data_IF_592350085799
#
_entry.id   IF_592350085799
#
_cell.length_a   1.000
_cell.length_b   1.000
_cell.length_c   1.000
_cell.angle_alpha   90.00
_cell.angle_beta   90.00
_cell.angle_gamma   90.00
#
_symmetry.space_group_name_H-M   'P 1'
#
loop_
_entity.id
_entity.type
_entity.pdbx_description
1 polymer ?
#
# COMPACT_ATOMS: atom_id res chain seq x y z
N UNK A 1 12.99 26.86 3.49
CA UNK A 1 12.04 26.41 4.70
C UNK A 1 12.37 25.16 5.00
N UNK A 2 12.79 24.76 6.52
CA UNK A 2 13.07 23.23 6.35
C UNK A 2 11.86 22.43 6.72
N UNK A 3 11.72 21.06 6.16
CA UNK A 3 10.47 20.46 6.17
C UNK A 3 11.07 18.55 6.58
N UNK A 4 10.16 18.63 7.97
CA UNK A 4 9.93 17.30 7.82
C UNK A 4 8.66 16.56 7.09
N UNK A 5 8.83 15.09 6.85
CA UNK A 5 7.78 14.31 6.55
C UNK A 5 7.62 13.36 7.25
N UNK A 6 6.87 12.67 7.71
CA UNK A 6 6.29 10.96 8.33
C UNK A 6 5.11 11.06 7.01
N UNK A 7 4.95 9.58 6.54
CA UNK A 7 4.06 9.06 6.19
C UNK A 7 4.08 7.83 7.19
N UNK A 8 2.55 7.07 7.50
CA UNK A 8 2.17 5.95 7.92
C UNK A 8 1.41 5.22 7.10
N UNK A 9 1.31 4.14 7.45
CA UNK A 9 0.06 3.20 7.21
C UNK A 9 0.54 2.75 5.14
N UNK A 10 -0.03 3.34 4.51
CA UNK A 10 -0.71 2.60 2.73
C UNK A 10 0.36 3.60 1.98
N UNK A 11 0.28 3.14 1.10
CA UNK A 11 0.90 3.75 -0.51
C UNK A 11 -0.21 4.62 -1.00
N UNK A 12 -1.58 4.28 -0.61
CA UNK A 12 -2.12 5.62 -0.68
C UNK A 12 -1.41 7.15 0.15
N UNK A 13 -1.36 6.79 1.25
CA UNK A 13 -0.75 8.32 2.06
C UNK A 13 0.73 8.56 1.28
N UNK A 14 1.42 7.38 1.04
CA UNK A 14 2.79 7.78 0.23
C UNK A 14 2.69 8.74 -0.52
N UNK A 15 1.81 7.96 -1.48
CA UNK A 15 1.86 9.68 -2.82
C UNK A 15 1.32 10.55 -2.03
N UNK A 16 0.10 10.68 -1.42
CA UNK A 16 -0.15 12.16 -1.13
C UNK A 16 0.36 12.63 -0.52
N UNK A 17 1.47 12.52 0.38
CA UNK A 17 2.86 13.18 0.88
C UNK A 17 3.65 13.45 -0.04
N UNK A 18 3.98 12.80 -0.94
CA UNK A 18 4.94 12.70 -2.21
C UNK A 18 3.86 14.18 -2.76
N UNK A 19 3.25 14.25 -3.71
CA UNK A 19 2.42 14.96 -3.70
C UNK A 19 1.93 16.22 -3.47
N UNK A 20 2.03 16.19 -1.76
CA UNK A 20 1.85 17.33 -0.99
C UNK A 20 3.39 18.00 -1.55
N UNK A 21 4.46 17.47 -1.11
CA UNK A 21 5.37 18.34 -1.31
C UNK A 21 5.99 18.79 -2.69
N UNK A 22 5.16 18.56 -3.96
CA UNK A 22 5.10 19.12 -5.09
C UNK A 22 4.03 20.26 -5.27
N UNK A 23 3.16 20.79 -4.28
CA UNK A 23 2.78 22.15 -3.76
C UNK A 23 3.37 22.88 -2.95
N UNK A 24 4.42 22.59 -2.21
CA UNK A 24 4.91 23.05 -1.57
C UNK A 24 6.19 23.87 -2.19
N UNK A 25 6.13 23.12 -3.25
CA UNK A 25 7.68 24.30 -3.99
C UNK A 25 7.77 25.71 -4.00
N UNK A 26 6.85 26.35 -3.83
CA UNK A 26 7.12 27.97 -3.59
C UNK A 26 7.56 28.28 -2.34
N UNK A 27 7.51 27.14 -1.19
CA UNK A 27 7.98 27.43 0.03
C UNK A 27 9.62 26.74 -0.48
N UNK A 28 10.03 26.45 -1.03
CA UNK A 28 11.63 26.01 -0.99
C UNK A 28 11.71 25.26 -0.11
N UNK A 29 11.24 24.15 0.28
CA UNK A 29 11.69 22.60 1.06
C UNK A 29 12.75 22.15 1.04
N UNK A 30 13.35 22.55 2.18
CA UNK A 30 14.74 21.47 2.26
C UNK A 30 14.15 20.31 3.46
N UNK A 31 14.01 19.29 2.40
CA UNK A 31 13.29 17.74 3.09
C UNK A 31 14.47 17.27 4.21
N UNK A 32 14.19 17.23 5.62
CA UNK A 32 14.93 17.08 6.26
C UNK A 32 14.15 16.09 7.29
N UNK A 33 15.02 15.17 7.58
CA UNK A 33 14.80 14.05 8.87
C UNK A 33 14.41 14.88 9.85
N UNK A 34 13.31 13.84 10.55
CA UNK A 34 12.45 14.84 11.63
C UNK A 34 13.38 14.68 13.10
N UNK A 35 14.33 13.71 13.45
CA UNK A 35 14.87 14.12 14.21
C UNK A 35 16.48 14.48 14.14
N UNK A 36 16.66 15.35 12.85
CA UNK A 36 17.53 16.73 12.96
C UNK A 36 17.41 18.05 13.87
N UNK A 37 16.13 17.66 13.97
CA UNK A 37 15.51 19.06 14.46
C UNK A 37 15.65 20.20 13.96
N UNK A 38 15.21 21.28 14.01
CA UNK A 38 14.84 22.65 13.55
C UNK A 38 14.31 22.83 12.41
N UNK A 39 12.75 21.55 12.08
CA UNK A 39 12.56 22.16 11.32
C UNK A 39 11.47 23.03 11.15
N UNK A 40 10.87 23.93 9.77
CA UNK A 40 9.72 24.67 10.34
C UNK A 40 8.28 24.21 10.36
N UNK A 41 7.93 23.47 9.14
CA UNK A 41 7.10 22.35 8.64
C UNK A 41 7.17 20.77 9.51
N UNK A 42 6.46 20.14 10.05
CA UNK A 42 6.44 18.71 10.22
C UNK A 42 5.28 18.64 9.68
N UNK A 43 5.04 17.25 8.26
CA UNK A 43 4.18 16.98 8.49
C UNK A 43 3.70 15.54 8.45
N UNK A 44 2.76 14.92 8.78
CA UNK A 44 2.81 13.50 9.30
C UNK A 44 1.03 13.23 8.68
N UNK A 45 1.23 12.34 7.92
CA UNK A 45 0.25 11.53 7.21
C UNK A 45 -0.34 10.47 7.81
N UNK A 46 -1.24 10.38 8.54
CA UNK A 46 -1.38 8.98 9.30
C UNK A 46 -2.44 8.15 9.45
N UNK A 47 -1.96 7.09 10.21
CA UNK A 47 -3.18 5.42 9.31
C UNK A 47 -3.74 5.19 10.81
N UNK A 48 -4.73 5.00 10.14
CA UNK A 48 -6.20 4.30 11.43
C UNK A 48 -6.34 3.17 11.57
N UNK A 49 -5.63 1.86 10.68
CA UNK A 49 -6.33 0.47 10.01
C UNK A 49 -6.05 -0.03 11.25
N UNK A 50 -5.12 -0.04 12.12
CA UNK A 50 -5.05 -0.96 12.96
C UNK A 50 -4.56 0.29 14.53
N UNK A 51 -4.77 -0.66 15.75
CA UNK A 51 -4.38 0.12 16.74
C UNK A 51 -2.85 0.23 16.89
N UNK A 52 -1.83 -0.74 16.30
CA UNK A 52 -0.57 -0.52 16.55
C UNK A 52 -0.04 0.81 15.29
N UNK A 53 -1.21 0.90 14.10
CA UNK A 53 -1.00 2.68 13.44
C UNK A 53 -1.30 3.08 14.28
N UNK A 54 -2.34 3.63 14.83
CA UNK A 54 -2.76 4.96 15.98
C UNK A 54 -1.39 4.92 16.73
N UNK A 55 -1.41 4.26 17.72
CA UNK A 55 -0.40 4.43 18.37
C UNK A 55 1.19 4.74 17.87
N UNK A 56 1.71 4.18 16.69
CA UNK A 56 2.60 4.76 16.02
C UNK A 56 2.53 6.29 15.57
N UNK A 57 1.17 6.82 14.73
CA UNK A 57 0.82 7.90 14.69
C UNK A 57 1.07 8.97 16.03
N UNK A 58 0.24 8.41 17.18
CA UNK A 58 0.41 9.48 18.31
C UNK A 58 1.94 9.30 19.08
N UNK A 59 2.64 8.54 18.55
CA UNK A 59 4.05 8.37 18.72
C UNK A 59 5.33 9.62 18.15
N UNK A 60 4.70 9.43 17.05
CA UNK A 60 5.28 10.43 15.75
C UNK A 60 4.65 11.67 16.20
N UNK A 61 3.97 12.16 16.52
CA UNK A 61 3.63 13.41 17.14
C UNK A 61 3.85 13.60 18.45
N UNK A 62 4.37 12.96 19.45
CA UNK A 62 5.07 13.58 20.56
C UNK A 62 6.44 13.83 19.73
N UNK A 63 7.16 13.05 19.13
CA UNK A 63 8.30 12.82 18.34
C UNK A 63 8.73 14.10 18.11
N UNK A 64 7.54 14.22 17.10
CA UNK A 64 7.92 15.82 16.41
C UNK A 64 7.78 17.27 16.87
N UNK A 65 6.99 17.35 17.96
CA UNK A 65 6.61 18.27 18.82
C UNK A 65 8.02 18.08 19.78
N UNK A 66 8.78 17.19 20.34
CA UNK A 66 10.17 17.10 21.24
C UNK A 66 11.13 17.64 20.41
N UNK A 67 11.41 17.15 19.00
CA UNK A 67 12.57 17.50 18.28
C UNK A 67 12.46 19.04 17.62
N UNK A 68 11.33 19.32 17.12
CA UNK A 68 10.82 20.35 16.32
C UNK A 68 10.11 20.83 17.66
N UNK A 69 10.32 21.56 18.40
CA UNK A 69 9.37 22.26 19.35
C UNK A 69 8.60 23.48 18.99
N UNK A 70 9.60 24.35 18.21
CA UNK A 70 8.61 25.76 17.44
C UNK A 70 8.34 25.68 15.89
N UNK A 71 7.83 24.36 15.68
CA UNK A 71 7.71 24.03 14.06
C UNK A 71 5.99 24.16 14.19
N UNK A 72 5.72 24.32 12.66
CA UNK A 72 4.22 24.04 12.67
C UNK A 72 3.72 22.72 12.38
N UNK A 73 3.15 21.94 13.31
CA UNK A 73 3.23 20.53 13.03
C UNK A 73 1.58 20.17 12.70
N UNK A 74 1.52 19.48 11.21
CA UNK A 74 0.13 19.43 10.72
C UNK A 74 -0.15 17.85 10.60
N UNK A 75 -1.19 17.42 10.95
CA UNK A 75 -1.54 15.78 11.26
C UNK A 75 -2.95 15.64 10.21
N UNK A 76 -2.81 15.23 8.97
CA UNK A 76 -3.40 14.30 8.02
C UNK A 76 -3.38 12.75 7.93
N UNK A 77 -4.72 12.67 7.08
CA UNK A 77 -4.88 10.84 6.80
C UNK A 77 -5.53 10.64 7.59
N UNK A 78 -6.05 9.04 8.04
CA UNK A 78 -6.48 8.45 8.17
C UNK A 78 -7.35 8.38 9.87
N UNK A 79 -5.99 8.78 10.90
CA UNK A 79 -6.14 9.13 12.20
C UNK A 79 -6.60 10.27 12.78
N UNK A 80 -6.58 11.11 11.97
CA UNK A 80 -7.31 12.77 11.41
C UNK A 80 -8.28 12.64 11.41
N UNK A 81 -9.02 11.89 11.10
CA UNK A 81 -10.21 11.89 11.02
C UNK A 81 -10.99 11.28 11.77
N UNK A 82 -10.24 10.42 12.54
CA UNK A 82 -10.75 9.61 13.76
C UNK A 82 -10.50 9.87 15.27
N UNK A 83 -9.52 11.14 15.45
CA UNK A 83 -9.07 11.23 16.98
C UNK A 83 -8.29 12.66 16.45
N UNK A 84 -8.93 14.13 15.94
CA UNK A 84 -8.33 15.22 15.89
C UNK A 84 -8.07 15.77 17.13
N UNK A 85 -8.76 15.86 18.53
CA UNK A 85 -8.41 16.23 19.33
C UNK A 85 -6.99 15.82 20.62
N UNK A 86 -7.33 14.03 20.46
CA UNK A 86 -6.05 13.59 20.48
C UNK A 86 -5.03 14.45 19.74
N UNK A 87 -4.81 14.17 18.66
CA UNK A 87 -3.99 15.05 18.26
C UNK A 87 -3.59 16.20 18.17
N UNK A 88 -4.43 17.06 18.78
CA UNK A 88 -4.13 18.36 18.69
C UNK A 88 -2.96 18.13 20.41
N UNK A 89 -4.16 17.86 21.58
CA UNK A 89 -3.32 18.24 22.48
C UNK A 89 -2.09 17.12 22.78
N UNK A 90 -1.73 15.80 21.82
CA UNK A 90 -0.58 16.08 21.26
C UNK A 90 0.99 16.64 20.82
N UNK A 91 0.38 18.00 20.56
CA UNK A 91 1.23 18.99 20.31
C UNK A 91 0.80 19.18 18.82
N UNK A 92 0.00 18.90 18.10
CA UNK A 92 -0.65 19.08 16.25
C UNK A 92 -1.28 20.74 16.00
N UNK A 93 -0.49 21.56 15.45
CA UNK A 93 -1.03 22.91 15.47
C UNK A 93 -2.27 22.94 14.19
N UNK A 94 -2.19 21.85 13.62
CA UNK A 94 -3.56 21.78 12.61
C UNK A 94 -3.70 20.11 12.05
N UNK A 95 -5.11 19.72 12.05
CA UNK A 95 -5.58 18.59 11.67
C UNK A 95 -6.61 18.30 10.93
N UNK A 96 -6.02 18.00 9.55
CA UNK A 96 -6.53 17.99 8.51
C UNK A 96 -7.21 16.80 8.03
N UNK A 97 -8.18 15.93 8.07
CA UNK A 97 -8.69 14.57 7.82
C UNK A 97 -8.92 14.67 6.37
N UNK A 98 -8.83 13.20 5.94
CA UNK A 98 -8.75 13.13 4.46
C UNK A 98 -9.75 13.75 3.99
N UNK A 99 -11.10 13.83 4.59
CA UNK A 99 -12.54 14.86 3.94
C UNK A 99 -12.12 16.18 3.07
N UNK A 100 -11.18 16.86 3.91
CA UNK A 100 -11.00 17.83 3.85
C UNK A 100 -8.83 18.11 3.41
N UNK A 101 -8.38 17.12 2.34
CA UNK A 101 -7.39 16.73 2.52
C UNK A 101 -6.99 17.62 1.22
N UNK A 102 -7.56 18.39 0.68
CA UNK A 102 -7.82 19.21 -0.49
C UNK A 102 -6.89 20.76 0.10
N UNK A 103 -7.33 20.72 1.66
CA UNK A 103 -6.98 22.25 1.98
C UNK A 103 -5.59 22.61 2.61
N UNK A 104 -5.16 20.88 2.58
CA UNK A 104 -3.76 21.00 3.67
C UNK A 104 -2.92 22.12 2.70
N UNK A 105 -2.47 21.90 1.10
CA UNK A 105 -1.50 22.41 0.75
C UNK A 105 -1.91 24.24 1.47
N UNK A 106 -3.07 24.94 1.27
CA UNK A 106 -3.59 25.90 1.79
C UNK A 106 -3.25 26.28 3.20
N UNK A 107 -3.62 25.57 3.79
CA UNK A 107 -3.58 25.75 4.82
C UNK A 107 -1.80 25.88 5.60
N UNK A 108 -1.26 24.99 5.04
CA UNK A 108 0.59 25.02 5.02
C UNK A 108 0.43 26.56 4.38
N UNK A 109 0.46 26.77 3.34
CA UNK A 109 0.88 27.87 2.45
C UNK A 109 0.44 29.02 3.50
N UNK A 110 -0.75 29.39 3.64
CA UNK A 110 -1.11 30.89 4.70
C UNK A 110 -0.46 30.48 6.10
N UNK A 111 -0.26 29.68 6.79
CA UNK A 111 0.63 30.11 7.94
C UNK A 111 2.05 30.62 7.49
N UNK A 112 2.86 30.02 6.72
CA UNK A 112 3.71 30.75 6.15
C UNK A 112 4.28 32.16 5.05
N UNK A 113 2.74 32.37 5.18
CA UNK A 113 2.30 34.08 4.39
C UNK A 113 2.28 34.07 3.12
N UNK A 114 2.18 33.17 2.18
CA UNK A 114 2.43 32.94 1.09
C UNK A 114 0.66 32.59 0.88
N UNK A 115 -0.24 33.53 -0.56
CA UNK A 115 -1.12 33.32 -1.20
C UNK A 115 -1.56 32.42 -1.67
N UNK A 116 -2.62 31.25 -1.07
CA UNK A 116 -3.14 30.38 -1.89
C UNK A 116 -3.22 30.37 -3.17
N UNK A 117 -2.52 30.64 -4.49
CA UNK A 117 -3.50 30.75 -5.70
C UNK A 117 -4.04 29.23 -5.97
N UNK A 118 -5.20 29.19 -6.93
CA UNK A 118 -5.62 28.09 -7.13
C UNK A 118 -4.64 27.13 -8.37
N UNK A 119 -3.80 27.50 -8.58
CA UNK A 119 -2.71 26.65 -9.69
C UNK A 119 -1.99 26.08 -7.88
N UNK A 120 -2.06 26.24 -6.84
CA UNK A 120 -1.54 25.41 -5.46
C UNK A 120 -2.48 24.61 -5.20
N UNK A 121 -3.49 25.05 -5.25
CA UNK A 121 -4.78 23.87 -4.94
C UNK A 121 -5.30 22.61 -6.13
N UNK A 122 -4.79 21.61 -5.63
CA UNK A 122 -5.75 20.67 -6.14
C UNK A 122 -6.52 20.51 -6.79
N UNK A 123 -6.57 20.53 -8.39
CA UNK A 123 -8.37 20.71 -8.82
C UNK A 123 -8.85 19.64 -8.72
N UNK A 124 -8.85 18.43 -8.49
CA UNK A 124 -9.34 17.47 -7.80
C UNK A 124 -8.96 16.61 -6.37
N UNK A 125 -9.18 15.44 -6.22
CA UNK A 125 -9.51 14.81 -5.35
C UNK A 125 -8.23 13.42 -5.49
N UNK A 126 -7.52 13.75 -6.09
CA UNK A 126 -6.56 12.87 -7.05
C UNK A 126 -4.87 13.73 -6.82
N UNK A 127 -4.10 14.16 -5.62
CA UNK A 127 -3.02 14.78 -5.50
C UNK A 127 -2.20 13.53 -6.51
N UNK A 128 -1.05 14.55 -7.78
CA UNK A 128 -0.65 13.70 -8.34
C UNK A 128 -0.46 14.11 -9.72
N UNK A 129 -1.05 15.40 -10.56
CA UNK A 129 -0.85 15.48 -11.89
C UNK A 129 0.17 16.90 -11.82
N UNK A 130 1.48 16.39 -12.31
CA UNK A 130 2.82 17.65 -12.09
C UNK A 130 3.60 16.77 -11.89
N UNK A 131 5.09 18.02 -10.97
CA UNK A 131 5.83 17.71 -11.18
C UNK A 131 6.20 17.33 -9.28
N UNK A 132 5.72 16.06 -9.08
CA UNK A 132 5.72 16.01 -7.48
C UNK A 132 6.98 15.51 -7.32
N UNK A 133 7.41 15.63 -5.68
CA UNK A 133 8.30 15.54 -4.82
C UNK A 133 8.41 13.74 -4.53
N UNK A 134 9.67 13.39 -4.77
CA UNK A 134 9.56 11.51 -4.69
C UNK A 134 10.70 12.10 -3.22
N UNK A 135 9.91 11.69 -2.12
CA UNK A 135 11.01 11.43 -0.79
C UNK A 135 11.62 9.87 -1.08
N UNK A 136 11.33 8.81 -1.15
CA UNK A 136 11.82 7.73 -0.89
C UNK A 136 12.05 6.80 -2.05
N UNK A 137 12.22 6.84 -2.97
CA UNK A 137 12.35 6.32 -4.77
C UNK A 137 12.92 7.49 -5.62
N UNK A 138 13.72 6.89 -6.88
CA UNK A 138 13.89 7.24 -7.88
C UNK A 138 13.88 6.24 -8.98
N UNK A 139 13.52 4.81 -8.46
CA UNK A 139 13.29 3.53 -9.20
C UNK A 139 11.88 3.14 -9.41
N UNK A 140 11.18 3.30 -8.25
CA UNK A 140 9.77 3.11 -8.43
C UNK A 140 8.72 4.12 -8.08
N UNK A 141 7.77 4.27 -8.58
CA UNK A 141 6.85 5.25 -7.92
C UNK A 141 5.54 5.00 -8.02
N UNK A 142 4.24 5.24 -6.79
CA UNK A 142 3.07 4.68 -7.15
C UNK A 142 2.00 6.03 -7.77
N UNK A 143 1.57 4.95 -8.21
CA UNK A 143 0.31 6.17 -9.22
C UNK A 143 -0.75 5.90 -8.36
N UNK A 144 -1.49 6.83 -7.61
CA UNK A 144 -2.78 6.62 -7.26
C UNK A 144 -3.81 6.98 -8.64
N UNK A 145 -4.72 5.47 -8.91
CA UNK A 145 -5.87 5.98 -10.04
C UNK A 145 -7.43 5.97 -9.20
N UNK A 146 -6.89 5.56 -7.76
CA UNK A 146 -8.36 5.32 -6.93
C UNK A 146 -8.30 5.72 -5.50
N UNK A 147 -9.28 6.16 -4.75
CA UNK A 147 -9.58 6.34 -3.61
C UNK A 147 -11.08 5.91 -2.72
N UNK A 148 -11.44 5.86 -2.10
CA UNK A 148 -12.74 5.47 -1.47
C UNK A 148 -12.85 4.28 -1.31
N UNK A 149 -14.02 3.49 -0.97
CA UNK A 149 -14.47 2.12 -0.90
C UNK A 149 -15.98 2.61 -0.38
N UNK A 150 -17.29 1.52 -1.13
CA UNK A 150 -18.00 1.45 -0.64
C UNK A 150 -18.23 -0.06 -0.34
N UNK A 151 -17.32 -1.05 -0.17
CA UNK A 151 -17.22 -2.11 -0.38
C UNK A 151 -18.63 -3.15 0.84
N UNK A 152 -18.45 -2.06 1.97
CA UNK A 152 -19.17 -2.46 3.28
C UNK A 152 -18.71 -3.45 4.53
N UNK A 153 -17.42 -3.80 4.17
CA UNK A 153 -16.42 -4.97 5.08
C UNK A 153 -17.02 -4.68 6.26
N UNK A 154 -17.56 -5.72 7.37
CA UNK A 154 -17.98 -5.41 8.48
C UNK A 154 -16.46 -4.77 9.76
N UNK A 155 -15.59 -5.14 9.43
CA UNK A 155 -14.51 -5.11 10.12
C UNK A 155 -13.84 -3.69 9.54
N UNK A 156 -14.35 -3.35 8.41
CA UNK A 156 -13.40 -1.86 7.71
C UNK A 156 -13.73 -0.82 8.06
N UNK A 157 -12.97 0.19 8.67
CA UNK A 157 -13.55 1.75 9.10
C UNK A 157 -13.36 2.70 7.89
N UNK A 158 -12.19 2.17 6.69
CA UNK A 158 -11.86 3.30 5.62
C UNK A 158 -13.40 4.02 4.71
N UNK A 159 -14.47 3.07 4.52
CA UNK A 159 -15.63 3.84 4.35
C UNK A 159 -15.81 5.09 5.27
N UNK A 160 -15.76 4.76 6.19
CA UNK A 160 -15.65 6.25 7.20
C UNK A 160 -14.88 7.36 7.37
N UNK A 161 -13.27 6.94 6.68
CA UNK A 161 -12.47 7.74 6.38
C UNK A 161 -12.16 9.13 5.35
N UNK A 162 -12.41 7.22 4.61
CA UNK A 162 -11.84 8.28 2.98
C UNK A 162 -13.07 8.31 2.14
N UNK A 163 -14.67 7.93 2.39
CA UNK A 163 -15.52 8.19 1.99
C UNK A 163 -16.00 7.35 0.49
N UNK A 164 -16.66 7.83 -0.72
CA UNK A 164 -17.13 6.85 -1.71
C UNK A 164 -16.27 6.65 -2.19
N UNK A 165 -16.19 6.07 -3.18
CA UNK A 165 -15.12 5.18 -4.48
C UNK A 165 -15.04 7.01 -5.29
N UNK A 166 -13.88 7.10 -5.72
CA UNK A 166 -13.42 7.82 -6.48
C UNK A 166 -12.49 7.43 -7.90
N UNK A 167 -12.71 8.12 -8.85
CA UNK A 167 -11.53 7.16 -9.92
C UNK A 167 -11.12 8.16 -10.83
N UNK A 168 -9.65 8.52 -10.80
CA UNK A 168 -8.97 8.93 -12.14
C UNK A 168 -8.96 8.72 -12.98
N UNK A 169 -9.73 10.09 -13.95
CA UNK A 169 -9.38 9.99 -15.28
C UNK A 169 -8.18 8.95 -16.17
N UNK A 170 -8.09 8.30 -16.30
CA UNK A 170 -7.26 7.50 -16.94
C UNK A 170 -6.52 8.37 -17.65
N UNK A 171 -6.49 9.22 -18.86
CA UNK A 171 -5.64 10.30 -19.36
C UNK A 171 -4.74 11.02 -18.56
N UNK A 172 -5.50 11.47 -17.08
CA UNK A 172 -4.60 12.33 -16.14
C UNK A 172 -3.43 11.10 -15.70
N UNK A 173 -4.00 10.47 -15.49
CA UNK A 173 -3.32 9.05 -15.08
C UNK A 173 -1.76 8.39 -16.12
N UNK A 174 -2.20 8.67 -17.15
CA UNK A 174 -1.29 8.21 -18.40
C UNK A 174 -0.48 9.92 -18.21
N UNK A 175 -0.86 10.71 -18.06
CA UNK A 175 0.08 11.58 -18.17
C UNK A 175 0.74 12.03 -17.43
N UNK A 176 0.70 11.71 -16.00
CA UNK A 176 1.57 11.50 -14.57
C UNK A 176 2.36 10.37 -14.86
N UNK A 177 2.15 9.32 -15.25
CA UNK A 177 2.42 8.51 -15.51
C UNK A 177 4.30 8.61 -16.30
N UNK A 178 3.90 9.16 -17.44
CA UNK A 178 4.62 9.65 -18.17
C UNK A 178 5.59 10.64 -18.05
N UNK A 179 4.83 11.79 -16.95
CA UNK A 179 6.22 12.30 -16.38
C UNK A 179 6.65 11.74 -15.27
N UNK A 180 6.43 10.51 -14.72
CA UNK A 180 7.00 9.87 -13.79
C UNK A 180 8.27 9.24 -14.78
N UNK A 181 8.02 8.71 -16.33
CA UNK A 181 9.13 7.65 -16.92
C UNK A 181 10.09 9.15 -17.07
N UNK A 182 9.87 10.27 -17.44
CA UNK A 182 10.93 11.43 -17.87
C UNK A 182 11.73 11.38 -16.82
N UNK A 183 11.47 11.10 -15.81
CA UNK A 183 12.12 11.40 -14.27
C UNK A 183 13.47 10.95 -14.36
N UNK A 184 12.89 9.27 -14.74
CA UNK A 184 13.86 8.05 -14.65
C UNK A 184 13.00 7.13 -13.78
N UNK A 185 11.74 6.92 -13.34
CA UNK A 185 11.27 5.75 -12.69
C UNK A 185 11.25 4.48 -14.08
N UNK A 186 11.62 3.54 -13.03
CA UNK A 186 11.84 2.32 -13.84
C UNK A 186 10.28 1.65 -13.85
N UNK A 187 9.70 1.52 -12.82
CA UNK A 187 8.72 0.58 -12.15
C UNK A 187 7.34 1.87 -11.85
N UNK A 188 6.12 1.62 -12.50
CA UNK A 188 5.16 2.05 -11.71
C UNK A 188 4.20 1.24 -10.75
N UNK A 189 3.71 0.96 -9.76
CA UNK A 189 3.00 0.43 -9.01
C UNK A 189 1.78 1.09 -9.16
N UNK A 190 0.44 0.84 -9.78
CA UNK A 190 -0.43 0.90 -9.46
C UNK A 190 -1.29 0.79 -8.04
N UNK A 191 -2.16 2.33 -7.83
CA UNK A 191 -2.88 1.79 -6.18
C UNK A 191 -3.73 2.57 -6.09
N UNK A 192 -4.55 2.28 -5.15
CA UNK A 192 -5.90 2.76 -4.58
C UNK A 192 -6.61 1.70 -3.42
N UNK A 193 -7.06 2.33 -2.70
CA UNK A 193 -7.94 1.68 -1.80
C UNK A 193 -8.66 0.44 -2.22
N UNK A 194 -9.69 0.36 -3.27
CA UNK A 194 -10.53 -0.74 -3.78
C UNK A 194 -9.87 -0.88 -5.45
N UNK A 195 -8.32 -1.11 -5.58
CA UNK A 195 -7.94 -0.45 -6.92
C UNK A 195 -8.71 -1.25 -8.34
N UNK A 196 -8.84 -2.41 -8.10
CA UNK A 196 -9.77 -3.60 -8.74
C UNK A 196 -11.09 -2.69 -9.53
N UNK A 197 -11.41 -2.02 -8.36
CA UNK A 197 -13.31 -1.72 -8.88
C UNK A 197 -12.85 0.12 -10.01
N UNK A 198 -11.42 0.39 -10.27
CA UNK A 198 -11.42 1.16 -11.21
C UNK A 198 -12.09 1.48 -12.29
N UNK A 199 -12.88 2.64 -12.53
CA UNK A 199 -13.70 2.72 -14.05
C UNK A 199 -13.26 4.02 -14.26
N UNK A 200 -12.00 4.96 -14.53
CA UNK A 200 -11.23 5.80 -15.08
C UNK A 200 -11.14 5.39 -16.40
N UNK A 201 -10.95 3.78 -16.71
CA UNK A 201 -10.88 4.26 -18.20
C UNK A 201 -11.84 3.00 -18.71
N UNK A 202 -12.60 2.72 -20.06
CA UNK A 202 -13.35 2.05 -21.17
C UNK A 202 -13.40 0.61 -20.32
N UNK A 203 -12.33 0.47 -20.48
CA UNK A 203 -12.03 -1.15 -19.98
C UNK A 203 -11.34 -1.37 -18.55
N UNK A 204 -11.95 -0.61 -17.63
CA UNK A 204 -11.29 -0.53 -16.04
C UNK A 204 -10.23 -0.60 -16.25
N UNK A 205 -9.62 -1.35 -15.00
CA UNK A 205 -8.31 -1.37 -14.94
C UNK A 205 -7.01 -1.65 -15.75
N UNK A 206 -8.04 -2.82 -16.65
CA UNK A 206 -7.40 -4.06 -17.63
C UNK A 206 -6.93 -2.74 -18.71
N UNK A 207 -7.66 -1.99 -18.97
CA UNK A 207 -7.05 -1.13 -20.10
C UNK A 207 -6.08 -0.06 -19.81
N UNK A 208 -6.29 0.48 -18.62
CA UNK A 208 -4.94 1.28 -17.71
C UNK A 208 -3.91 0.60 -17.89
N UNK A 209 -3.93 -0.82 -17.24
CA UNK A 209 -2.32 -1.20 -17.28
C UNK A 209 -1.71 -1.52 -18.73
N UNK A 210 -2.60 -2.20 -19.71
CA UNK A 210 -1.88 -2.21 -21.22
C UNK A 210 -1.77 -0.97 -21.72
N UNK A 211 -2.37 0.31 -21.28
CA UNK A 211 -2.06 1.40 -21.65
C UNK A 211 -0.86 1.90 -21.50
N UNK A 212 -0.69 1.75 -19.81
CA UNK A 212 0.70 2.00 -18.96
C UNK A 212 1.80 1.21 -19.59
N UNK A 213 1.84 -0.35 -20.18
CA UNK A 213 2.66 -0.83 -20.87
C UNK A 213 3.05 0.16 -22.23
N UNK A 214 2.24 0.27 -22.78
CA UNK A 214 2.25 1.28 -24.58
C UNK A 214 3.34 2.21 -24.16
N UNK A 215 3.29 2.69 -22.92
CA UNK A 215 3.74 3.93 -22.77
C UNK A 215 5.06 3.70 -22.52
N UNK A 216 5.44 2.07 -22.38
CA UNK A 216 7.32 1.82 -22.15
C UNK A 216 7.22 1.26 -20.19
N UNK A 217 6.01 1.68 -19.58
CA UNK A 217 6.36 1.35 -18.07
C UNK A 217 6.34 -0.50 -17.97
N UNK A 218 7.54 -0.53 -16.63
CA UNK A 218 7.14 -2.03 -15.67
C UNK A 218 5.76 -1.35 -15.27
N UNK A 219 4.80 -2.40 -15.21
CA UNK A 219 3.64 -1.93 -14.45
C UNK A 219 3.41 -3.08 -12.97
N UNK A 220 3.22 -2.83 -11.87
CA UNK A 220 2.92 -3.66 -10.99
C UNK A 220 1.99 -3.07 -10.25
N UNK A 221 0.91 -3.93 -9.91
CA UNK A 221 -0.34 -3.85 -8.79
C UNK A 221 -0.35 -3.74 -7.45
N UNK A 222 -1.14 -3.36 -7.04
CA UNK A 222 -1.17 -3.02 -5.02
C UNK A 222 -1.82 -4.09 -5.23
N UNK A 223 -2.67 -4.33 -3.63
CA UNK A 223 -4.00 -4.88 -3.43
C UNK A 223 -5.10 -5.24 -4.45
N UNK A 224 -6.05 -6.08 -4.64
CA UNK A 224 -6.82 -5.99 -5.27
C UNK A 224 -7.88 -7.22 -4.95
N UNK A 225 -9.18 -6.80 -4.84
CA UNK A 225 -9.88 -7.38 -4.46
C UNK A 225 -10.63 -8.51 -5.32
N UNK A 226 -10.61 -10.19 -4.41
CA UNK A 226 -10.90 -11.24 -5.73
C UNK A 226 -11.79 -11.01 -6.33
N UNK A 227 -13.17 -10.89 -6.33
CA UNK A 227 -14.23 -10.20 -7.16
C UNK A 227 -14.36 -8.96 -8.11
N UNK A 228 -13.16 -8.18 -7.91
CA UNK A 228 -12.93 -7.03 -8.93
C UNK A 228 -11.78 -7.64 -9.95
N UNK A 229 -11.35 -8.76 -9.67
CA UNK A 229 -10.48 -9.16 -10.66
C UNK A 229 -10.90 -10.12 -11.71
N UNK A 230 -11.20 -8.97 -12.71
CA UNK A 230 -11.88 -10.22 -14.09
C UNK A 230 -10.48 -10.66 -15.06
N UNK A 231 -11.39 -11.67 -15.76
CA UNK A 231 -10.87 -12.20 -16.77
C UNK A 231 -9.26 -11.30 -17.91
N UNK A 232 -9.97 -10.24 -18.15
CA UNK A 232 -9.39 -9.49 -18.70
C UNK A 232 -8.25 -8.79 -18.51
N UNK A 233 -8.39 -8.54 -17.14
CA UNK A 233 -6.85 -8.10 -16.54
C UNK A 233 -6.02 -9.25 -16.35
N UNK A 234 -6.25 -10.69 -16.36
CA UNK A 234 -5.47 -11.60 -15.76
C UNK A 234 -4.59 -12.32 -17.37
N UNK A 235 -5.36 -11.91 -18.18
CA UNK A 235 -4.80 -11.59 -19.78
C UNK A 235 -3.89 -10.70 -19.93
N UNK A 236 -4.30 -9.59 -20.00
CA UNK A 236 -3.23 -8.46 -20.00
C UNK A 236 -1.81 -8.82 -18.91
N UNK A 237 -2.22 -9.00 -17.61
CA UNK A 237 -0.85 -9.26 -17.46
C UNK A 237 0.03 -10.49 -17.84
N UNK A 238 -0.70 -11.81 -18.23
CA UNK A 238 -0.16 -12.68 -18.58
C UNK A 238 0.74 -12.27 -19.98
N UNK A 239 -0.59 -11.83 -20.67
CA UNK A 239 0.58 -11.23 -22.18
C UNK A 239 1.35 -10.15 -22.17
N UNK A 240 1.34 -9.34 -21.41
CA UNK A 240 2.60 -8.81 -21.45
C UNK A 240 3.44 -8.80 -20.01
N UNK A 241 3.61 -10.37 -19.64
CA UNK A 241 4.70 -10.67 -18.11
C UNK A 241 6.01 -10.50 -19.01
N UNK A 242 7.17 -10.48 -18.69
CA UNK A 242 7.29 -9.97 -17.39
C UNK A 242 7.34 -8.58 -16.92
N UNK A 243 7.27 -7.37 -18.07
CA UNK A 243 6.93 -6.08 -17.82
C UNK A 243 5.78 -5.47 -16.87
N UNK A 244 4.91 -6.45 -17.22
CA UNK A 244 3.38 -5.99 -16.45
C UNK A 244 3.66 -7.63 -15.35
N UNK A 245 3.88 -6.92 -14.09
CA UNK A 245 4.59 -7.86 -13.66
C UNK A 245 3.66 -8.90 -12.79
N UNK A 246 4.26 -10.40 -12.71
CA UNK A 246 3.11 -11.84 -12.66
C UNK A 246 3.13 -11.55 -11.43
N UNK A 247 2.56 -10.92 -10.61
CA UNK A 247 2.33 -10.70 -8.94
C UNK A 247 0.53 -10.33 -8.81
N UNK A 248 -0.11 -11.42 -7.99
CA UNK A 248 -1.40 -10.31 -7.55
C UNK A 248 -0.95 -10.51 -6.24
N UNK A 249 -1.92 -9.16 -5.72
CA UNK A 249 -1.94 -9.69 -3.73
C UNK A 249 -3.61 -9.49 -4.21
N UNK A 250 -4.02 -10.31 -3.88
CA UNK A 250 -5.62 -10.79 -3.91
C UNK A 250 -6.03 -10.98 -2.12
N UNK A 251 -6.70 -10.00 -1.47
CA UNK A 251 -7.43 -10.11 0.18
C UNK A 251 -8.24 -11.26 0.11
N UNK A 252 -7.17 -12.47 1.23
CA UNK A 252 -8.54 -13.16 1.02
C UNK A 252 -9.31 -13.19 2.63
N UNK A 253 -8.84 -12.16 3.74
CA UNK A 253 -8.96 -12.10 4.71
C UNK A 253 -9.55 -13.65 6.11
N UNK A 254 -9.95 -14.88 5.21
CA UNK A 254 -10.13 -16.21 5.83
C UNK A 254 -10.67 -17.03 5.24
N UNK A 255 -10.21 -17.85 4.93
CA UNK A 255 -10.33 -19.48 4.94
C UNK A 255 -11.88 -19.77 5.37
N UNK A 256 -12.53 -19.09 5.74
CA UNK A 256 -14.26 -19.91 5.82
C UNK A 256 -15.34 -19.07 5.26
N UNK A 257 -15.73 -19.64 4.81
CA UNK A 257 -17.37 -19.15 3.99
C UNK A 257 -18.25 -18.41 4.64
N UNK A 258 -18.37 -19.14 5.95
CA UNK A 258 -19.30 -18.45 7.00
C UNK A 258 -18.79 -16.90 7.45
N UNK A 259 -17.54 -16.91 7.62
CA UNK A 259 -16.67 -15.65 8.50
C UNK A 259 -17.06 -14.71 6.87
N UNK A 260 -16.16 -14.83 5.80
CA UNK A 260 -16.05 -14.32 4.51
C UNK A 260 -18.18 -13.78 4.53
N UNK A 261 -18.93 -14.80 4.05
CA UNK A 261 -20.24 -14.09 4.42
C UNK A 261 -21.05 -13.21 5.46
N UNK A 262 -20.50 -13.57 6.60
CA UNK A 262 -20.16 -12.57 7.77
C UNK A 262 -19.41 -11.11 7.98
N UNK A 263 -18.53 -11.13 7.46
CA UNK A 263 -17.84 -10.18 7.22
C UNK A 263 -17.93 -9.39 5.86
N UNK A 264 -19.44 -9.88 5.25
CA UNK A 264 -19.55 -8.54 3.65
C UNK A 264 -18.63 -9.00 3.50
N UNK A 265 -17.72 -10.25 2.44
CA UNK A 265 -16.76 -10.25 1.81
C UNK A 265 -17.95 -11.10 0.41
N UNK A 266 -17.64 -10.83 -0.72
CA UNK A 266 -18.78 -11.18 -1.63
C UNK A 266 -18.27 -12.33 -2.73
N UNK A 267 -17.51 -13.29 -2.11
CA UNK A 267 -16.62 -14.68 -2.54
C UNK A 267 -16.60 -15.51 -1.59
N UNK A 268 -16.65 -16.71 -2.05
CA UNK A 268 -16.66 -17.87 -1.22
C UNK A 268 -15.06 -18.53 -1.49
N UNK A 269 -14.63 -19.59 -0.75
CA UNK A 269 -13.12 -20.53 -1.10
C UNK A 269 -13.33 -20.57 -2.38
N UNK A 270 -14.53 -21.35 -2.92
CA UNK A 270 -14.44 -22.27 -4.20
C UNK A 270 -14.05 -20.84 -5.41
N UNK A 271 -15.08 -19.53 -5.42
CA UNK A 271 -14.37 -18.44 -6.29
C UNK A 271 -12.73 -18.26 -6.08
N UNK A 272 -12.42 -18.18 -4.71
CA UNK A 272 -11.17 -17.60 -4.38
C UNK A 272 -9.94 -18.84 -5.08
N UNK A 273 -10.55 -19.74 -4.88
CA UNK A 273 -9.32 -21.08 -5.87
C UNK A 273 -9.76 -21.04 -7.10
N UNK A 274 -11.02 -20.85 -7.58
CA UNK A 274 -10.45 -20.78 -9.32
C UNK A 274 -10.22 -20.29 -9.64
N UNK A 275 -10.28 -18.39 -9.08
CA UNK A 275 -9.28 -17.19 -9.50
C UNK A 275 -7.58 -17.60 -9.38
N UNK A 276 -7.54 -18.40 -8.34
CA UNK A 276 -5.78 -18.38 -8.20
C UNK A 276 -5.52 -18.78 -9.42
N UNK A 277 -6.41 -20.37 -9.20
CA UNK A 277 -6.27 -21.10 -10.45
C UNK A 277 -6.05 -20.61 -11.81
N UNK A 278 -7.11 -19.84 -11.99
CA UNK A 278 -7.21 -19.60 -13.48
C UNK A 278 -5.46 -18.39 -13.60
N UNK A 279 -5.28 -17.71 -12.89
CA UNK A 279 -4.18 -16.64 -12.64
C UNK A 279 -3.05 -17.33 -12.64
N UNK A 280 -2.44 -18.77 -12.45
CA UNK A 280 -1.46 -19.60 -12.50
C UNK A 280 -1.79 -19.78 -14.44
N UNK A 281 -3.20 -20.09 -14.70
CA UNK A 281 -3.01 -21.22 -16.38
C UNK A 281 -3.03 -19.92 -16.94
N UNK A 282 -3.16 -18.75 -16.72
CA UNK A 282 -2.70 -17.28 -17.64
C UNK A 282 -1.57 -16.08 -17.62
N UNK A 283 -0.99 -16.71 -16.14
CA UNK A 283 0.12 -15.61 -16.02
C UNK A 283 1.03 -16.38 -15.93
N UNK A 284 2.18 -16.19 -17.03
CA UNK A 284 3.69 -16.97 -16.64
C UNK A 284 4.34 -16.71 -15.57
N UNK A 285 4.81 -17.46 -14.18
CA UNK A 285 5.52 -17.21 -13.26
C UNK A 285 4.78 -16.08 -12.66
N UNK A 286 3.87 -16.75 -12.38
CA UNK A 286 2.33 -16.37 -11.48
C UNK A 286 2.59 -16.54 -9.77
N UNK A 287 2.99 -15.31 -9.18
CA UNK A 287 3.12 -15.22 -7.94
C UNK A 287 1.79 -14.46 -7.00
N UNK A 288 1.16 -15.68 -6.20
CA UNK A 288 0.51 -14.91 -5.36
C UNK A 288 0.90 -14.65 -4.00
N UNK A 289 0.17 -13.14 -3.50
CA UNK A 289 0.66 -12.77 -2.21
C UNK A 289 -1.24 -12.77 -1.23
N UNK A 290 -0.94 -12.46 -0.28
CA UNK A 290 -2.65 -12.60 0.32
C UNK A 290 -2.21 -11.79 1.87
N UNK A 291 -3.97 -11.12 2.27
CA UNK A 291 -4.05 -10.62 3.42
C UNK A 291 -4.85 -12.02 4.46
N UNK A 292 -4.71 -12.04 5.58
CA UNK A 292 -5.54 -12.87 6.56
C UNK A 292 -5.70 -12.33 7.72
N UNK A 293 -6.73 -12.50 8.37
CA UNK A 293 -7.29 -11.49 9.36
C UNK A 293 -7.37 -12.75 10.62
N UNK A 294 -6.66 -13.43 11.57
CA UNK A 294 -7.09 -13.88 12.72
C UNK A 294 -7.68 -13.12 13.68
N UNK A 295 -8.91 -14.29 14.15
CA UNK A 295 -9.53 -13.89 15.29
C UNK A 295 -11.13 -12.93 15.09
N UNK A 296 -11.14 -12.84 13.86
CA UNK A 296 -12.58 -12.22 13.61
C UNK A 296 -13.81 -12.72 14.78
N UNK A 297 -14.70 -11.41 14.54
CA UNK A 297 -15.72 -12.01 15.65
C UNK A 297 -16.10 -12.87 15.20
N UNK A 298 -16.62 -14.14 16.15
CA UNK A 298 -17.31 -15.28 16.17
C UNK A 298 -16.24 -16.27 15.40
N UNK A 299 -15.03 -16.16 15.27
CA UNK A 299 -14.42 -17.15 14.69
C UNK A 299 -14.01 -18.41 15.78
N UNK A 300 -14.49 -19.62 15.15
CA UNK A 300 -14.41 -20.72 16.16
C UNK A 300 -12.54 -21.32 15.84
N UNK A 301 -12.70 -22.06 16.61
CA UNK A 301 -11.19 -22.90 16.40
C UNK A 301 -11.01 -24.02 14.92
N UNK A 302 -12.20 -24.43 14.47
CA UNK A 302 -12.57 -25.12 13.49
C UNK A 302 -12.47 -24.21 12.07
N UNK A 303 -12.75 -22.87 11.78
CA UNK A 303 -12.84 -21.93 11.07
C UNK A 303 -11.47 -21.47 10.72
N UNK A 304 -10.84 -21.47 11.87
CA UNK A 304 -9.31 -21.03 11.77
C UNK A 304 -8.40 -21.98 11.45
N UNK A 305 -8.77 -23.31 11.72
CA UNK A 305 -7.96 -24.74 11.18
C UNK A 305 -8.56 -24.52 9.60
N UNK A 306 -9.65 -24.29 9.28
CA UNK A 306 -10.07 -24.57 7.91
C UNK A 306 -8.84 -23.02 7.33
N UNK A 307 -8.97 -22.10 7.84
CA UNK A 307 -8.22 -20.98 7.43
C UNK A 307 -6.62 -21.48 6.61
N UNK A 308 -6.26 -22.02 8.27
CA UNK A 308 -5.02 -22.71 7.59
C UNK A 308 -4.78 -23.47 6.83
N UNK A 309 -5.38 -24.47 6.64
CA UNK A 309 -6.11 -25.41 5.53
C UNK A 309 -5.87 -24.89 4.40
N UNK A 310 -6.77 -24.33 3.90
CA UNK A 310 -6.93 -23.11 2.67
C UNK A 310 -5.84 -22.86 2.19
N UNK A 311 -4.69 -21.83 2.90
CA UNK A 311 -3.49 -21.79 3.23
C UNK A 311 -2.76 -21.94 2.34
N UNK A 312 -2.32 -23.54 3.47
CA UNK A 312 -1.69 -25.03 2.56
C UNK A 312 -2.05 -25.28 1.40
N UNK A 313 -3.44 -25.21 1.21
CA UNK A 313 -3.96 -25.53 -0.46
C UNK A 313 -2.93 -24.62 -1.67
N UNK A 314 -3.50 -23.14 -1.05
CA UNK A 314 -2.99 -22.12 -2.25
C UNK A 314 -2.18 -22.14 -2.38
N UNK A 315 -1.43 -22.34 -1.33
CA UNK A 315 0.37 -22.57 -1.34
C UNK A 315 1.26 -20.36 -1.40
N UNK A 316 0.33 -19.44 -1.26
CA UNK A 316 0.77 -17.90 -1.73
C UNK A 316 2.09 -17.82 -1.13
N UNK A 317 2.81 -17.61 -2.14
CA UNK A 317 4.57 -17.32 -2.18
C UNK A 317 4.48 -15.97 -0.77
N UNK A 318 3.43 -15.17 0.09
CA UNK A 318 3.53 -14.61 0.95
C UNK A 318 2.47 -14.20 1.66
N UNK A 319 1.93 -14.23 3.10
CA UNK A 319 1.25 -14.14 3.87
C UNK A 319 1.23 -12.83 4.47
N UNK A 320 0.45 -11.62 4.81
CA UNK A 320 0.48 -10.87 5.74
C UNK A 320 -1.19 -11.23 6.86
N UNK A 321 -0.38 -11.81 7.91
CA UNK A 321 -1.27 -12.15 8.79
C UNK A 321 -1.61 -11.28 10.06
N UNK A 322 -2.49 -10.70 10.07
CA UNK A 322 -3.13 -9.83 10.95
C UNK A 322 -3.93 -10.23 12.11
N UNK A 323 -3.30 -9.47 13.03
CA UNK A 323 -4.58 -9.72 14.52
C UNK A 323 -5.74 -9.20 14.44
N UNK A 324 -6.87 -9.36 14.60
CA UNK A 324 -7.95 -8.67 14.63
C UNK A 324 -8.40 -7.51 15.58
N UNK A 325 -8.47 -6.44 14.84
CA UNK A 325 -8.80 -5.42 16.29
C UNK A 325 -9.85 -4.72 16.01
N UNK A 326 -10.50 -4.43 16.85
CA UNK A 326 -12.17 -3.53 16.76
C UNK A 326 -12.16 -2.37 15.99
N UNK A 327 -12.69 -1.82 15.37
CA UNK A 327 -12.57 -0.23 14.84
C UNK A 327 -13.84 -0.04 15.61
N UNK A 328 -13.58 2.05 15.73
CA UNK A 328 -15.01 1.97 16.23
C UNK A 328 -16.10 2.67 15.45
N UNK A 329 -17.45 2.32 15.22
CA UNK A 329 -18.31 2.35 14.28
C UNK A 329 -18.69 1.26 13.23
N UNK A 330 -17.79 0.44 13.61
CA UNK A 330 -18.03 -0.50 12.92
C UNK A 330 -19.03 -1.80 12.97
N UNK A 331 -19.62 -2.52 11.83
CA UNK A 331 -20.59 -3.90 12.72
C UNK A 331 -19.94 -4.65 13.41
N UNK A 332 -18.79 -5.31 12.92
CA UNK A 332 -17.71 -5.92 13.32
C UNK A 332 -16.73 -5.91 14.85
N UNK A 333 -17.19 -4.59 15.39
CA UNK A 333 -17.14 -4.09 16.58
C UNK A 333 -18.17 -3.91 17.33
N UNK A 334 -19.13 -4.53 17.00
CA UNK A 334 -20.02 -4.71 17.68
C UNK A 334 -20.79 -6.28 18.23
N UNK A 335 -19.84 -7.09 17.22
CA UNK A 335 -20.24 -8.48 17.48
C UNK A 335 -19.19 -9.59 18.67
N UNK A 336 -19.85 -10.23 18.86
CA UNK A 336 -19.28 -11.36 19.85
C UNK A 336 -17.99 -11.64 19.56
N UNK A 337 -16.81 -11.11 21.00
CA UNK A 337 -15.00 -10.61 20.36
C UNK A 337 -14.65 -12.38 20.84
N UNK A 338 -13.71 -12.48 19.70
CA UNK A 338 -12.50 -13.65 20.53
C UNK A 338 -11.97 -13.02 21.11
N UNK A 339 -11.64 -13.45 22.35
CA UNK A 339 -10.46 -13.27 23.32
C UNK A 339 -9.40 -13.35 22.83
N UNK A 340 -8.63 -12.50 23.55
CA UNK A 340 -7.32 -11.30 22.95
C UNK A 340 -6.07 -12.45 22.85
N UNK A 341 -6.08 -13.09 23.56
CA UNK A 341 -5.24 -13.97 24.02
C UNK A 341 -5.13 -14.97 22.55
N UNK A 342 -5.97 -15.43 22.41
CA UNK A 342 -6.95 -16.76 21.47
C UNK A 342 -6.75 -15.60 19.78
N UNK A 343 -6.43 -14.98 19.67
CA UNK A 343 -6.09 -13.83 18.38
C UNK A 343 -4.92 -13.79 18.30
N UNK A 344 -3.90 -13.45 19.48
CA UNK A 344 -2.77 -13.20 19.50
C UNK A 344 -2.45 -14.96 19.30
N UNK A 345 -2.28 -16.13 19.75
CA UNK A 345 -1.84 -17.48 19.28
C UNK A 345 -2.41 -17.66 18.16
N UNK A 346 -3.69 -17.71 17.25
CA UNK A 346 -4.12 -17.75 15.90
C UNK A 346 -3.03 -17.04 14.89
N UNK A 347 -3.08 -15.64 15.43
CA UNK A 347 -2.34 -14.92 14.43
C UNK A 347 -0.35 -15.29 14.20
N UNK A 348 0.05 -15.82 15.71
CA UNK A 348 1.35 -16.48 15.78
C UNK A 348 1.04 -17.99 14.57
N UNK A 349 0.24 -18.82 14.82
CA UNK A 349 -0.23 -20.21 13.96
C UNK A 349 0.09 -19.19 12.28
N UNK A 350 -0.72 -18.50 11.78
CA UNK A 350 -0.71 -17.58 10.97
C UNK A 350 0.76 -17.67 10.38
N UNK A 351 1.58 -16.59 10.90
CA UNK A 351 2.73 -16.44 11.04
C UNK A 351 3.79 -17.75 10.82
N UNK A 352 3.47 -18.61 11.34
CA UNK A 352 4.69 -19.80 11.37
C UNK A 352 4.20 -20.66 10.68
N UNK A 353 2.97 -20.61 9.86
CA UNK A 353 2.74 -21.25 8.81
C UNK A 353 2.86 -20.45 7.19
N UNK A 354 2.73 -18.83 7.37
CA UNK A 354 3.10 -18.24 6.50
C UNK A 354 4.77 -18.59 6.16
N UNK A 355 5.74 -18.27 7.09
CA UNK A 355 7.17 -18.64 6.85
C UNK A 355 7.50 -19.57 6.35
N UNK A 356 6.54 -20.81 6.89
CA UNK A 356 7.08 -22.35 6.17
C UNK A 356 6.39 -22.28 4.65
N UNK A 357 5.32 -21.74 4.45
CA UNK A 357 5.41 -21.83 2.98
C UNK A 357 6.00 -21.18 2.39
N UNK A 358 6.22 -20.01 2.97
CA UNK A 358 7.31 -19.14 1.65
C UNK A 358 8.63 -19.73 1.33
N UNK A 359 9.32 -20.16 3.06
CA UNK A 359 9.74 -21.13 2.50
C UNK A 359 10.26 -22.06 1.54
N UNK A 360 9.07 -23.19 1.62
CA UNK A 360 8.54 -24.43 0.61
C UNK A 360 8.57 -23.67 -1.32
N UNK A 361 8.09 -22.69 -1.28
CA UNK A 361 7.81 -21.95 -2.07
C UNK A 361 9.45 -20.79 -2.97
N UNK A 362 10.27 -20.48 -2.09
CA UNK A 362 11.07 -19.92 -2.39
C UNK A 362 12.61 -20.87 -2.61
N UNK A 363 12.63 -21.62 -2.13
CA UNK A 363 13.55 -23.06 -1.63
C UNK A 363 13.81 -23.54 -3.20
N UNK A 364 12.57 -23.84 -4.11
CA UNK A 364 13.50 -24.30 -5.20
C UNK A 364 13.52 -23.13 -6.46
N UNK A 365 14.09 -22.19 -6.11
CA UNK A 365 14.43 -21.27 -6.53
C UNK A 365 15.98 -21.18 -6.76
N UNK A 366 16.80 -21.66 -5.84
CA UNK A 366 18.51 -21.99 -5.68
C UNK A 366 18.82 -22.52 -7.21
N UNK A 367 19.41 -21.89 -7.31
CA UNK A 367 20.46 -21.84 -8.69
C UNK A 367 19.60 -21.83 -9.83
N UNK A 368 18.50 -20.71 -9.82
CA UNK A 368 17.91 -20.34 -10.84
C UNK A 368 18.26 -18.68 -10.89
N UNK A 369 18.69 -18.41 -12.59
CA UNK A 369 18.78 -17.25 -12.69
C UNK A 369 17.55 -16.36 -12.78
N UNK A 370 17.84 -15.77 -12.16
CA UNK A 370 16.43 -14.29 -12.15
C UNK A 370 16.60 -12.66 -12.26
N UNK A 371 15.72 -12.07 -12.81
CA UNK A 371 15.69 -10.70 -12.95
C UNK A 371 15.86 -10.17 -11.99
N UNK A 372 16.45 -8.89 -11.47
CA UNK A 372 16.39 -7.79 -10.47
C UNK A 372 16.49 -6.81 -10.53
N UNK A 373 15.27 -5.68 -10.43
CA UNK A 373 14.83 -4.30 -10.31
C UNK A 373 15.90 -4.12 -9.28
N UNK A 374 16.85 -3.14 -8.96
CA UNK A 374 17.82 -2.87 -7.75
C UNK A 374 17.16 -1.57 -7.27
N UNK A 375 16.59 -1.26 -6.23
CA UNK A 375 16.02 -0.12 -5.80
C UNK A 375 16.65 0.92 -4.82
N UNK A 376 17.85 0.21 -4.00
CA UNK A 376 18.59 0.86 -3.18
C UNK A 376 19.78 -0.39 -3.05
N UNK A 377 20.72 0.89 -2.39
CA UNK A 377 21.88 0.53 -2.00
C UNK A 377 22.41 0.59 -0.45
N UNK A 378 22.35 -0.76 0.23
CA UNK A 378 22.76 -0.21 1.78
C UNK A 378 24.05 -1.30 2.81
N UNK A 379 24.83 -0.62 3.27
CA UNK A 379 25.75 -1.82 3.50
C UNK A 379 26.69 -2.43 2.84
N UNK A 380 26.77 -1.54 1.12
CA UNK A 380 27.43 -1.94 0.49
C UNK A 380 26.92 -3.29 -0.13
N UNK A 381 25.61 -3.66 -0.08
CA UNK A 381 24.70 -4.66 -0.89
C UNK A 381 23.64 -4.06 -1.47
N UNK A 382 23.49 -4.22 -2.84
CA UNK A 382 21.96 -4.13 -3.58
C UNK A 382 20.91 -4.82 -3.68
N UNK A 383 19.49 -3.94 -3.21
CA UNK A 383 18.41 -4.62 -2.70
C UNK A 383 17.43 -4.13 -3.95
N UNK A 384 16.64 -5.07 -4.03
CA UNK A 384 15.62 -5.17 -5.55
C UNK A 384 14.37 -6.30 -5.15
N UNK A 385 13.68 -5.82 -6.14
CA UNK A 385 12.64 -7.19 -6.39
C UNK A 385 12.84 -7.81 -7.45
N UNK A 386 12.42 -8.99 -8.21
CA UNK A 386 11.81 -9.74 -8.69
C UNK A 386 10.63 -9.58 -9.91
N UNK A 387 10.70 -9.83 -10.90
CA UNK A 387 9.19 -9.73 -11.54
C UNK A 387 7.98 -10.11 -10.37
N UNK A 388 8.25 -11.14 -9.97
CA UNK A 388 7.37 -11.96 -9.29
C UNK A 388 7.27 -11.72 -7.95
N UNK A 389 7.54 -10.44 -7.01
CA UNK A 389 7.68 -9.83 -5.96
C UNK A 389 8.52 -10.54 -5.07
N UNK A 390 9.15 -11.64 -4.94
CA UNK A 390 10.62 -11.78 -4.12
C UNK A 390 11.70 -10.61 -3.72
N UNK A 391 11.50 -9.99 -2.69
CA UNK A 391 13.12 -9.70 -2.12
C UNK A 391 14.32 -10.71 -2.54
N UNK A 392 15.30 -9.09 -3.36
CA UNK A 392 16.16 -10.22 -3.44
C UNK A 392 17.35 -9.38 -2.98
N UNK A 393 18.78 -9.57 -2.31
CA UNK A 393 19.84 -9.19 -1.79
C UNK A 393 21.06 -9.58 -2.92
N UNK A 394 21.68 -8.89 -3.43
CA UNK A 394 22.88 -9.05 -3.98
C UNK A 394 24.19 -8.28 -3.94
N UNK A 395 24.58 -9.53 -4.46
CA UNK A 395 26.24 -9.45 -3.64
C UNK A 395 26.93 -9.04 -5.26
N UNK A 396 27.74 -7.83 -5.22
CA UNK A 396 28.99 -7.27 -6.17
C UNK A 396 28.02 -5.59 -6.19
N UNK A 397 28.44 -4.87 -6.99
CA UNK A 397 28.31 -3.54 -7.62
C UNK A 397 27.13 -3.58 -8.59
N UNK A 398 25.63 -3.15 -8.12
CA UNK A 398 24.75 -2.55 -8.92
C UNK A 398 23.74 -1.24 -8.25
N UNK A 399 23.58 -0.52 -9.28
CA UNK A 399 23.02 1.12 -8.54
C UNK A 399 21.63 1.10 -8.96
N UNK A 400 21.27 1.55 -8.56
CA UNK A 400 19.69 1.71 -8.09
C UNK A 400 18.95 2.23 -9.77
N UNK A 401 17.83 1.51 -10.37
CA UNK A 401 17.40 1.17 -11.27
C UNK A 401 17.88 0.71 -12.05
N UNK A 402 18.72 -0.09 -11.79
CA UNK A 402 19.50 -1.07 -12.87
C UNK A 402 18.72 -2.58 -12.75
N UNK A 403 18.08 -2.94 -14.19
CA UNK A 403 18.19 -4.56 -13.84
C UNK A 403 18.91 -5.16 -14.01
N UNK A 404 19.06 -6.08 -13.46
CA UNK A 404 20.63 -7.03 -13.20
C UNK A 404 20.19 -8.54 -13.36
N UNK A 405 20.30 -9.47 -13.99
CA UNK A 405 20.42 -10.96 -14.03
C UNK A 405 21.45 -11.61 -12.68
N UNK A 406 20.99 -12.31 -11.93
CA UNK A 406 21.57 -12.92 -10.82
C UNK A 406 20.81 -14.04 -10.49
N UNK A 407 22.62 -15.40 -10.27
CA UNK A 407 21.34 -16.64 -9.61
C UNK A 407 21.82 -16.52 -8.59
N UNK A 408 20.41 -17.21 -8.41
CA UNK A 408 20.16 -17.20 -6.60
C UNK A 408 21.02 -18.27 -5.65
N UNK A 409 21.60 -17.66 -4.86
CA UNK A 409 22.80 -18.81 -4.83
C UNK A 409 22.11 -19.41 -2.74
N UNK A 410 21.71 -18.67 -2.47
CA UNK A 410 21.14 -18.70 -1.05
C UNK A 410 19.25 -18.09 -0.99
N UNK A 411 18.57 -18.77 0.12
CA UNK A 411 17.51 -17.91 0.37
C UNK A 411 17.73 -17.65 2.13
N UNK A 412 17.07 -16.47 2.03
CA UNK A 412 16.60 -15.94 4.07
C UNK A 412 15.42 -15.38 4.28
N UNK A 413 14.36 -16.48 4.24
CA UNK A 413 12.96 -16.21 4.95
C UNK A 413 12.28 -16.25 3.46
N UNK A 414 12.10 -14.99 3.01
CA UNK A 414 11.50 -14.36 1.70
C UNK A 414 12.41 -13.65 1.08
N UNK A 415 13.68 -13.53 1.02
CA UNK A 415 14.75 -12.87 0.57
C UNK A 415 15.67 -14.17 -0.20
N UNK A 416 15.67 -13.92 -1.30
CA UNK A 416 16.73 -14.37 -2.58
C UNK A 416 18.32 -13.85 -2.27
N UNK A 417 19.41 -14.86 -2.12
CA UNK A 417 20.53 -14.00 -1.78
C UNK A 417 21.18 -14.53 -3.18
#
# INVERSE_FOLDING_TARGET
MRAAFRTLGCKVNQVETEALLGFLKALEPEVVPLEAGGADLVVINSCAVTTTAEADTRKEVRRARRYNPHAFIVVTGCYAGLAPDVLKELGADAVVPNARKAELPRVILERFGLPSDPITTPPNEFWGAGERGLLNSRVRAFLKVQDGCQAGCAYCIIPRLRGKERHRDHREALAEAEALLRMGIKEIVLTGVRLGSYKGHPRGLAGLVEDLYHLGAKVRLSSIEPEDTGEDLLKVIGRYAPEVRPHLHLSLQTGSDRLLKLMGRRYDKAYYRELVQRAYDLIPGFALTTDVIAGLPTETEEEHRETLAFLEELRPTRVHAFTYTPRPKTRAASMPQVPPEVRKRRTKELIALAQRLAEERIRPRLGERVEVLVERVQGGEALGHTPDYYEARLEGEARPGETVWARVHGVEGYVLL
#
